data_IF_471208043985
#
_entry.id   IF_471208043985
#
_cell.length_a   1.000
_cell.length_b   1.000
_cell.length_c   1.000
_cell.angle_alpha   90.00
_cell.angle_beta   90.00
_cell.angle_gamma   90.00
#
_symmetry.space_group_name_H-M   'P 1'
#
loop_
_entity.id
_entity.type
_entity.pdbx_description
1 polymer ?
#
# COMPACT_ATOMS: atom_id res chain seq x y z
N UNK A 1 -20.27 5.39 -0.70
CA UNK A 1 -19.14 5.52 -0.15
C UNK A 1 -18.87 4.54 1.69
N UNK A 2 -18.45 4.13 1.78
CA UNK A 2 -18.69 3.51 3.28
C UNK A 2 -18.34 4.39 3.97
N UNK A 3 -18.74 4.68 5.33
CA UNK A 3 -18.71 5.93 6.17
C UNK A 3 -17.30 4.87 7.39
N UNK A 4 -15.94 5.90 7.25
CA UNK A 4 -15.04 5.75 8.17
C UNK A 4 -15.91 5.32 9.39
N UNK A 5 -15.71 4.43 10.26
CA UNK A 5 -16.83 4.22 11.79
C UNK A 5 -15.23 3.81 12.59
N UNK A 6 -15.36 4.78 13.75
CA UNK A 6 -14.27 4.47 15.08
C UNK A 6 -15.14 4.61 16.12
N UNK A 7 -14.85 3.85 17.40
CA UNK A 7 -15.34 3.80 18.48
C UNK A 7 -14.20 4.65 19.48
N UNK A 8 -14.45 5.16 20.23
CA UNK A 8 -13.46 6.26 21.19
C UNK A 8 -13.72 6.09 22.76
N UNK A 9 -12.66 6.61 23.51
CA UNK A 9 -13.16 6.52 25.19
C UNK A 9 -14.40 7.92 25.60
N UNK A 10 -14.31 8.17 24.99
CA UNK A 10 -15.80 9.44 24.94
C UNK A 10 -17.19 8.45 24.71
N UNK A 11 -16.97 7.38 23.56
CA UNK A 11 -18.33 6.56 23.69
C UNK A 11 -19.11 5.93 24.75
N UNK A 12 -19.84 5.49 24.96
CA UNK A 12 -20.36 4.96 26.50
C UNK A 12 -20.17 3.80 26.52
N UNK A 13 -19.65 2.70 25.17
CA UNK A 13 -19.71 1.32 25.50
C UNK A 13 -18.38 1.10 25.46
N UNK A 14 -17.18 2.21 25.39
CA UNK A 14 -16.13 2.04 25.58
C UNK A 14 -15.13 0.87 26.90
N UNK A 15 -14.86 -0.03 25.68
CA UNK A 15 -14.09 -0.84 27.33
C UNK A 15 -12.41 -0.63 27.15
N UNK A 16 -12.17 -0.90 28.27
CA UNK A 16 -10.18 -1.15 28.44
C UNK A 16 -9.57 -1.99 27.39
N UNK A 17 -10.76 -2.74 27.42
CA UNK A 17 -9.89 -4.02 25.85
C UNK A 17 -9.86 -3.48 24.59
N UNK A 18 -10.92 -2.25 24.32
CA UNK A 18 -11.01 -1.94 22.73
C UNK A 18 -9.71 -0.78 22.54
N UNK A 19 -8.81 -0.51 23.58
CA UNK A 19 -7.72 0.18 23.54
C UNK A 19 -6.27 -1.26 22.72
N UNK A 20 -6.42 -2.01 23.32
CA UNK A 20 -5.33 -3.12 22.71
C UNK A 20 -6.01 -3.33 21.25
N UNK A 21 -7.08 -3.58 21.03
CA UNK A 21 -8.00 -4.35 19.91
C UNK A 21 -7.61 -2.98 18.86
N UNK A 22 -7.44 -1.66 18.97
CA UNK A 22 -7.38 -0.33 18.49
C UNK A 22 -5.96 -0.69 17.83
N UNK A 23 -4.84 -0.54 18.63
CA UNK A 23 -3.76 -0.68 18.73
C UNK A 23 -2.99 -1.64 18.02
N UNK A 24 -3.77 -2.84 16.87
CA UNK A 24 -3.70 -3.79 16.78
C UNK A 24 -4.54 -3.02 15.21
N UNK A 25 -5.01 -2.18 14.87
CA UNK A 25 -5.72 -2.14 13.87
C UNK A 25 -7.38 -2.62 14.20
N UNK A 26 -7.89 -2.99 14.74
CA UNK A 26 -9.50 -3.80 14.57
C UNK A 26 -10.12 -2.46 15.49
N UNK A 27 -11.11 -2.38 15.52
CA UNK A 27 -12.51 -1.41 16.26
C UNK A 27 -12.31 -0.20 15.00
N UNK A 28 -11.92 -0.05 13.96
CA UNK A 28 -11.42 0.92 12.63
C UNK A 28 -11.78 0.37 11.56
N UNK A 29 -12.97 0.88 11.35
CA UNK A 29 -12.81 0.73 9.62
C UNK A 29 -12.99 2.38 8.59
N UNK A 30 -12.20 1.67 7.96
CA UNK A 30 -10.98 2.51 7.15
C UNK A 30 -11.43 1.91 5.85
N UNK A 31 -11.93 3.23 4.63
CA UNK A 31 -11.92 3.09 3.03
C UNK A 31 -10.72 2.87 2.82
N UNK A 32 -10.25 2.07 1.85
CA UNK A 32 -9.23 1.62 1.29
C UNK A 32 -8.20 3.22 0.58
N UNK A 33 -8.94 3.79 -0.06
CA UNK A 33 -8.51 5.17 -0.71
C UNK A 33 -8.14 5.77 0.78
N UNK A 34 -8.47 5.63 1.64
CA UNK A 34 -8.24 6.47 2.76
C UNK A 34 -6.69 6.24 3.28
N UNK A 35 -6.48 5.05 3.76
CA UNK A 35 -5.49 4.26 3.25
C UNK A 35 -4.61 4.44 2.66
N UNK A 36 -4.44 4.18 1.55
CA UNK A 36 -3.99 4.90 0.50
C UNK A 36 -3.15 6.20 0.24
N UNK A 37 -4.02 7.05 0.80
CA UNK A 37 -4.14 8.68 0.96
C UNK A 37 -2.69 9.12 1.62
N UNK A 38 -2.93 8.17 2.93
CA UNK A 38 -1.68 7.95 3.71
C UNK A 38 -0.72 7.38 3.63
N UNK A 39 -0.31 6.22 2.81
CA UNK A 39 0.83 5.90 2.18
C UNK A 39 1.45 6.88 1.03
N UNK A 40 0.81 7.16 0.65
CA UNK A 40 0.88 8.34 -0.56
C UNK A 40 1.55 9.55 0.22
N UNK A 41 1.17 9.78 1.39
CA UNK A 41 1.73 11.23 2.35
C UNK A 41 2.79 10.85 2.43
N UNK A 42 3.60 9.52 3.26
CA UNK A 42 4.38 8.94 3.49
C UNK A 42 5.59 8.72 2.39
N UNK A 43 4.85 8.62 1.31
CA UNK A 43 6.01 8.19 0.00
C UNK A 43 6.44 10.26 -0.39
N UNK A 44 5.32 10.62 -0.11
CA UNK A 44 5.37 12.15 -0.66
C UNK A 44 6.19 13.01 0.36
N UNK A 45 6.99 12.59 0.93
CA UNK A 45 7.48 13.46 1.99
C UNK A 45 6.82 14.35 3.06
N UNK A 46 5.92 13.64 3.66
CA UNK A 46 4.84 13.81 4.30
C UNK A 46 3.77 15.04 3.91
N UNK A 47 3.40 15.46 2.90
CA UNK A 47 2.63 16.05 2.18
C UNK A 47 1.76 15.18 1.60
N UNK A 48 0.39 15.65 2.27
CA UNK A 48 -1.08 14.45 2.15
C UNK A 48 -2.01 15.21 1.05
N UNK A 49 -2.14 14.85 0.17
CA UNK A 49 -3.03 15.06 -1.25
C UNK A 49 -4.11 14.77 -0.95
N UNK A 50 -5.44 15.33 -1.37
CA UNK A 50 -6.76 15.33 -1.89
C UNK A 50 -6.90 13.89 -3.43
N UNK A 51 -6.93 12.64 -2.83
CA UNK A 51 -7.41 11.70 -4.43
C UNK A 51 -8.55 12.34 -5.09
N UNK A 52 -7.89 12.41 -6.19
CA UNK A 52 -8.85 13.18 -7.44
C UNK A 52 -8.52 11.70 -8.54
N UNK A 53 -9.83 12.20 -9.58
CA UNK A 53 -9.97 11.81 -10.48
C UNK A 53 -9.71 12.54 -12.05
N UNK A 54 -9.42 13.98 -12.00
CA UNK A 54 -9.17 15.28 -12.06
C UNK A 54 -7.61 15.68 -12.02
N UNK A 55 -7.53 15.71 -13.57
CA UNK A 55 -5.90 15.97 -13.99
C UNK A 55 -5.76 17.70 -13.72
N UNK A 56 -4.53 17.82 -12.93
CA UNK A 56 -4.23 19.77 -13.32
C UNK A 56 -4.61 20.30 -11.78
N UNK A 57 -5.53 19.48 -11.15
CA UNK A 57 -5.87 20.36 -9.73
C UNK A 57 -5.28 19.12 -8.50
N UNK A 58 -4.31 19.93 -7.76
CA UNK A 58 -3.98 19.10 -6.49
C UNK A 58 -4.15 19.97 -5.43
N UNK A 59 -5.18 19.28 -4.33
CA UNK A 59 -6.09 20.29 -3.15
C UNK A 59 -4.80 19.66 -2.24
N UNK A 60 -4.17 19.75 -1.30
CA UNK A 60 -3.25 19.86 -0.17
C UNK A 60 -4.06 19.46 1.00
N UNK A 61 -4.46 18.70 1.80
CA UNK A 61 -5.50 17.88 2.97
C UNK A 61 -4.08 18.60 4.11
N UNK A 62 -2.84 17.90 4.13
CA UNK A 62 -2.08 18.51 5.07
C UNK A 62 -0.37 18.79 4.20
N UNK A 63 -0.08 19.85 4.42
CA UNK A 63 1.50 19.92 4.14
C UNK A 63 2.58 19.10 4.73
N UNK A 64 2.33 18.64 6.02
CA UNK A 64 2.94 18.15 6.52
C UNK A 64 2.59 16.95 7.54
N UNK A 65 2.04 15.55 7.42
CA UNK A 65 1.74 14.80 8.43
C UNK A 65 2.64 14.63 9.79
N UNK A 66 3.83 15.05 9.36
CA UNK A 66 5.05 14.66 10.67
C UNK A 66 6.42 15.17 9.93
N UNK A 67 7.17 14.91 11.34
CA UNK A 67 8.62 15.33 11.15
C UNK A 67 9.37 15.08 9.83
N UNK A 68 9.77 15.64 9.04
CA UNK A 68 11.48 14.69 8.16
C UNK A 68 11.52 13.74 8.56
N UNK A 69 12.72 13.29 10.05
CA UNK A 69 13.00 12.72 10.66
C UNK A 69 12.57 11.88 10.75
N UNK A 70 10.84 11.75 11.21
CA UNK A 70 9.46 10.63 11.18
C UNK A 70 9.51 9.98 9.66
N UNK A 71 9.33 10.87 9.02
CA UNK A 71 8.94 10.55 7.53
C UNK A 71 9.81 9.62 7.11
N UNK A 72 11.35 9.91 7.00
CA UNK A 72 12.39 9.54 6.51
C UNK A 72 12.81 8.09 7.17
N UNK A 73 12.36 7.57 8.85
CA UNK A 73 12.67 6.36 9.41
C UNK A 73 11.42 5.54 9.38
N UNK A 74 10.21 6.45 8.70
CA UNK A 74 8.96 5.31 8.27
C UNK A 74 9.09 5.00 6.71
N UNK A 75 9.97 6.02 5.81
CA UNK A 75 10.18 5.40 4.84
C UNK A 75 10.96 3.97 4.65
N UNK A 76 11.81 4.20 5.39
CA UNK A 76 13.35 3.32 5.80
C UNK A 76 12.18 1.67 6.34
N UNK A 77 11.60 1.65 7.49
CA UNK A 77 10.57 0.61 7.97
C UNK A 77 9.71 0.45 6.45
N UNK A 78 9.21 0.74 5.76
CA UNK A 78 8.58 0.16 5.01
C UNK A 78 9.07 -0.05 3.83
N UNK A 79 10.64 0.17 3.44
CA UNK A 79 11.10 -0.68 2.36
C UNK A 79 11.62 -1.81 3.48
N UNK A 80 12.13 -1.77 4.42
CA UNK A 80 12.73 -3.20 4.91
C UNK A 80 11.39 -4.20 4.99
N UNK A 81 10.54 -3.77 5.34
CA UNK A 81 9.48 -4.77 5.65
C UNK A 81 9.03 -5.16 4.01
N UNK A 82 9.36 -5.01 2.98
CA UNK A 82 9.82 -5.36 2.10
C UNK A 82 11.17 -6.39 1.44
N UNK A 83 12.05 -5.74 1.76
CA UNK A 83 12.97 -6.24 1.49
C UNK A 83 13.56 -7.26 2.10
N UNK A 84 12.93 -7.46 3.62
CA UNK A 84 13.91 -7.99 5.02
C UNK A 84 12.33 -8.69 5.64
N UNK A 85 11.24 -8.21 5.27
CA UNK A 85 10.14 -8.34 6.48
C UNK A 85 9.19 -9.57 5.69
N UNK A 86 7.98 -9.24 5.90
CA UNK A 86 7.22 -10.36 5.74
C UNK A 86 6.52 -9.68 4.43
N UNK A 87 6.70 -8.52 4.09
CA UNK A 87 6.45 -8.29 2.52
C UNK A 87 7.08 -8.11 0.94
N UNK A 88 7.84 -9.27 1.81
CA UNK A 88 8.94 -9.84 0.70
C UNK A 88 8.11 -10.48 -0.84
N UNK A 89 7.55 -10.56 -0.91
CA UNK A 89 6.56 -11.32 -1.89
C UNK A 89 5.98 -9.96 -2.84
N UNK A 90 6.05 -9.18 -2.49
CA UNK A 90 5.34 -8.01 -3.24
C UNK A 90 6.54 -6.89 -3.44
N UNK A 91 8.03 -7.32 -3.47
CA UNK A 91 9.15 -6.90 -3.70
C UNK A 91 9.32 -7.21 -5.34
N UNK A 92 10.09 -6.82 -6.10
CA UNK A 92 10.86 -6.93 -7.35
C UNK A 92 11.89 -6.97 -7.54
N UNK A 93 13.23 -7.67 -8.09
CA UNK A 93 14.56 -7.73 -8.31
C UNK A 93 14.81 -5.73 -8.91
N UNK A 94 13.69 -5.22 -9.58
CA UNK A 94 14.25 -4.39 -11.05
C UNK A 94 14.17 -2.93 -10.14
N UNK A 95 13.58 -2.74 -9.23
CA UNK A 95 13.00 -1.52 -8.33
C UNK A 95 12.93 -1.91 -7.30
N UNK A 96 13.42 -0.67 -5.42
CA UNK A 96 12.85 -1.09 -4.59
C UNK A 96 11.75 -0.73 -4.60
N UNK A 97 10.68 -1.57 -3.66
CA UNK A 97 9.17 -1.11 -3.17
C UNK A 97 9.34 -1.53 -1.68
N UNK A 98 8.69 -0.27 -1.18
CA UNK A 98 7.96 0.21 0.44
C UNK A 98 6.26 0.04 0.55
N UNK A 99 6.41 -0.76 1.41
CA UNK A 99 4.78 -0.79 1.94
C UNK A 99 4.83 -1.92 3.26
N UNK A 100 3.20 -2.52 3.44
CA UNK A 100 2.95 -3.01 4.71
C UNK A 100 1.67 -4.05 4.30
N UNK A 101 2.11 -5.17 4.47
CA UNK A 101 1.11 -6.80 4.48
C UNK A 101 -0.02 -5.94 5.74
N UNK A 102 -1.47 -6.30 5.33
CA UNK A 102 -2.20 -6.27 6.10
C UNK A 102 -2.91 -7.52 6.44
N UNK A 103 -3.59 -8.32 7.39
CA UNK A 103 -4.37 -9.73 7.70
C UNK A 103 -5.53 -9.26 8.77
N UNK A 104 -6.41 -9.16 8.44
CA UNK A 104 -7.30 -8.86 9.86
C UNK A 104 -8.51 -10.15 9.17
N UNK A 105 -9.58 -10.46 10.54
CA UNK A 105 -10.35 -11.20 10.75
C UNK A 105 -11.55 -10.51 10.61
N UNK A 106 -12.57 -10.81 9.43
CA UNK A 106 -13.93 -9.80 9.84
C UNK A 106 -14.78 -10.69 10.53
N UNK A 107 -15.40 -9.98 11.72
CA UNK A 107 -16.41 -10.80 12.69
C UNK A 107 -17.72 -11.72 12.06
N UNK A 108 -17.88 -11.46 10.16
CA UNK A 108 -19.11 -12.13 10.02
C UNK A 108 -18.89 -13.62 9.49
N UNK A 109 -19.40 -14.48 10.12
CA UNK A 109 -19.57 -15.53 9.85
C UNK A 109 -20.37 -15.85 9.45
N UNK A 110 -21.07 -15.44 7.96
CA UNK A 110 -21.73 -15.97 7.38
C UNK A 110 -21.64 -17.27 6.52
N UNK A 111 -20.51 -17.72 6.60
CA UNK A 111 -19.69 -18.64 5.53
C UNK A 111 -19.66 -20.11 6.33
N UNK A 112 -20.12 -21.30 5.64
CA UNK A 112 -20.07 -22.87 6.94
C UNK A 112 -19.05 -23.53 5.78
N UNK A 113 -18.27 -24.18 6.14
CA UNK A 113 -17.55 -25.42 4.95
C UNK A 113 -18.82 -26.34 4.98
N UNK A 114 -18.62 -27.53 4.04
CA UNK A 114 -19.50 -28.54 4.01
C UNK A 114 -19.91 -29.41 5.07
N UNK A 115 -18.91 -29.91 6.06
CA UNK A 115 -19.96 -29.86 7.77
C UNK A 115 -20.46 -29.41 8.29
N UNK A 116 -20.63 -27.74 7.76
CA UNK A 116 -21.30 -26.87 8.97
C UNK A 116 -21.02 -26.12 9.76
N UNK A 117 -19.36 -26.23 9.54
CA UNK A 117 -18.52 -24.94 10.39
C UNK A 117 -17.75 -23.95 9.87
N UNK A 118 -18.77 -22.79 10.86
CA UNK A 118 -17.91 -21.82 10.38
C UNK A 118 -16.85 -20.78 9.97
N UNK A 119 -16.80 -20.73 9.17
CA UNK A 119 -15.65 -20.61 8.10
C UNK A 119 -15.54 -18.97 8.27
N UNK A 120 -13.95 -18.44 9.41
CA UNK A 120 -13.66 -17.09 9.75
C UNK A 120 -13.47 -16.40 7.79
N UNK A 121 -13.66 -14.99 8.25
CA UNK A 121 -13.09 -14.47 6.72
C UNK A 121 -12.34 -13.37 6.94
N UNK A 122 -11.75 -12.83 6.08
CA UNK A 122 -9.89 -12.26 6.48
C UNK A 122 -10.19 -11.28 5.41
N UNK A 123 -9.92 -10.33 5.75
CA UNK A 123 -9.24 -9.30 4.72
C UNK A 123 -7.66 -9.22 4.59
N UNK A 124 -7.18 -9.14 3.42
CA UNK A 124 -5.81 -9.50 3.33
C UNK A 124 -5.74 -7.80 2.72
N UNK A 125 -5.01 -7.61 2.94
CA UNK A 125 -4.39 -6.27 2.27
C UNK A 125 -2.57 -6.13 1.92
N UNK A 126 -2.07 -5.11 0.98
CA UNK A 126 -0.53 -5.07 1.15
C UNK A 126 -0.86 -3.66 0.36
N UNK A 127 -0.03 -2.31 1.09
CA UNK A 127 -0.40 -1.06 0.36
C UNK A 127 1.21 -0.39 0.49
N UNK A 128 1.67 -0.05 -0.53
CA UNK A 128 3.22 0.35 -0.82
C UNK A 128 3.31 1.38 -1.85
N UNK A 129 3.82 2.06 -2.00
CA UNK A 129 4.76 2.32 -2.88
C UNK A 129 6.18 2.63 -3.85
N UNK A 130 6.31 2.45 -5.21
CA UNK A 130 7.83 2.32 -5.62
C UNK A 130 8.22 3.43 -7.00
N UNK A 131 8.86 3.67 -7.06
CA UNK A 131 9.90 2.69 -6.47
C UNK A 131 10.26 3.54 -5.10
N UNK A 132 11.08 2.87 -4.04
CA UNK A 132 11.02 3.32 -2.55
C UNK A 132 11.81 4.56 -2.76
N UNK A 133 12.88 4.60 -3.18
CA UNK A 133 14.01 5.19 -3.81
C UNK A 133 13.74 7.37 -3.73
N UNK A 134 12.43 7.31 -4.79
CA UNK A 134 12.07 7.77 -5.53
C UNK A 134 10.43 7.91 -5.87
N UNK A 135 9.50 7.69 -5.18
CA UNK A 135 8.46 7.04 -5.09
C UNK A 135 7.46 8.24 -6.02
N UNK A 136 6.54 7.22 -7.22
CA UNK A 136 5.94 7.77 -8.53
C UNK A 136 4.36 7.42 -8.55
N UNK A 137 4.42 6.38 -7.63
CA UNK A 137 3.14 5.04 -7.49
C UNK A 137 2.80 4.34 -6.53
N UNK A 138 1.48 5.03 -5.85
CA UNK A 138 0.93 4.06 -4.68
C UNK A 138 0.05 3.34 -5.25
N UNK A 139 -0.02 2.14 -4.34
CA UNK A 139 -1.00 0.59 -4.33
C UNK A 139 -1.89 0.44 -3.27
N UNK A 140 -2.99 0.63 -3.20
CA UNK A 140 -3.49 -0.76 -2.35
C UNK A 140 -4.06 -1.96 -3.03
N UNK A 141 -3.62 -3.20 -2.65
CA UNK A 141 -4.38 -4.36 -3.07
C UNK A 141 -5.07 -4.72 -1.62
N UNK A 142 -6.38 -5.20 -2.03
CA UNK A 142 -7.60 -5.64 -0.81
C UNK A 142 -8.61 -6.50 -0.89
N UNK A 143 -8.14 -7.62 -0.51
CA UNK A 143 -9.29 -8.50 -0.80
C UNK A 143 -9.62 -9.51 0.04
N UNK A 144 -10.76 -10.06 0.49
CA UNK A 144 -11.41 -11.25 1.31
C UNK A 144 -10.79 -12.50 0.62
N UNK A 145 -10.69 -13.03 1.87
CA UNK A 145 -10.11 -14.38 1.81
C UNK A 145 -10.95 -15.61 2.73
N UNK A 146 -11.86 -16.43 2.48
CA UNK A 146 -12.16 -17.24 3.41
C UNK A 146 -11.47 -18.16 3.53
N UNK A 147 -11.43 -18.23 5.18
CA UNK A 147 -10.26 -19.54 5.53
C UNK A 147 -9.04 -19.61 5.69
N UNK A 148 -8.66 -20.02 6.21
CA UNK A 148 -6.83 -20.42 6.17
C UNK A 148 -6.17 -21.09 5.29
N UNK A 149 -5.31 -20.81 4.72
CA UNK A 149 -4.55 -20.17 5.05
C UNK A 149 -5.00 -18.42 4.40
N UNK A 150 -4.58 -17.27 5.33
CA UNK A 150 -5.08 -15.89 5.02
C UNK A 150 -3.26 -15.29 5.17
N UNK A 151 -2.96 -13.97 4.46
CA UNK A 151 -1.82 -13.82 4.15
C UNK A 151 -1.35 -12.78 3.21
N UNK A 152 -1.62 -11.04 4.12
CA UNK A 152 -1.72 -10.43 3.71
C UNK A 152 -0.64 -10.01 2.60
N UNK A 153 0.71 -10.20 2.94
CA UNK A 153 1.89 -10.96 1.95
C UNK A 153 1.87 -12.12 0.65
N UNK A 154 1.72 -12.95 1.24
CA UNK A 154 1.16 -14.11 0.57
C UNK A 154 0.40 -14.30 -0.67
N UNK A 155 -0.74 -13.12 -0.20
CA UNK A 155 -2.00 -12.84 -1.47
C UNK A 155 -2.02 -11.68 -1.96
N UNK A 156 -2.18 -10.44 -1.20
CA UNK A 156 -2.04 -9.35 -1.57
C UNK A 156 -0.95 -8.75 -2.21
N UNK A 157 0.50 -9.35 -1.51
CA UNK A 157 1.43 -8.90 -2.00
C UNK A 157 2.20 -9.34 -3.22
N UNK A 158 1.32 -10.62 -3.71
CA UNK A 158 1.72 -10.85 -4.88
C UNK A 158 1.00 -10.87 -5.69
N UNK A 159 -0.16 -10.00 -5.78
CA UNK A 159 -1.34 -9.38 -6.46
C UNK A 159 -0.17 -8.13 -6.88
N UNK A 160 0.13 -6.85 -5.90
CA UNK A 160 0.79 -6.06 -5.90
C UNK A 160 2.24 -6.18 -6.65
N UNK A 161 2.96 -7.03 -6.47
CA UNK A 161 4.00 -7.22 -7.37
C UNK A 161 4.15 -7.64 -8.87
N UNK A 162 2.72 -8.59 -8.83
CA UNK A 162 2.69 -8.72 -10.73
C UNK A 162 2.11 -7.23 -11.19
N UNK A 163 1.22 -6.21 -10.38
CA UNK A 163 1.22 -5.25 -11.41
C UNK A 163 2.50 -4.48 -11.52
N UNK A 164 3.41 -4.32 -10.60
CA UNK A 164 4.89 -3.45 -10.54
C UNK A 164 5.40 -4.21 -11.87
N UNK A 165 5.31 -5.26 -11.92
CA UNK A 165 6.10 -5.95 -13.16
C UNK A 165 5.35 -5.56 -14.10
N UNK A 166 4.16 -5.91 -14.14
CA UNK A 166 3.24 -5.50 -15.47
C UNK A 166 3.62 -4.06 -15.96
N UNK A 167 3.52 -3.07 -14.74
CA UNK A 167 3.55 -1.99 -15.29
C UNK A 167 5.20 -1.52 -15.50
N UNK A 168 5.63 -2.09 -15.33
CA UNK A 168 7.60 -2.26 -16.18
C UNK A 168 8.04 -2.72 -17.17
N UNK A 169 6.86 -3.95 -17.61
CA UNK A 169 7.13 -4.69 -18.39
C UNK A 169 6.30 -3.32 -19.82
N UNK A 170 5.54 -3.08 -19.36
CA UNK A 170 4.71 -2.04 -21.03
C UNK A 170 5.22 -0.53 -20.89
N UNK A 171 5.76 -0.14 -20.00
CA UNK A 171 6.90 0.94 -19.90
C UNK A 171 5.67 1.80 -18.54
N UNK A 172 6.24 1.90 -17.48
CA UNK A 172 5.83 2.95 -16.47
C UNK A 172 4.99 4.23 -17.20
N UNK A 173 3.80 4.70 -17.10
CA UNK A 173 3.13 5.73 -17.71
C UNK A 173 4.40 6.57 -17.04
N UNK A 174 5.00 7.53 -18.33
CA UNK A 174 6.06 8.60 -17.51
C UNK A 174 5.02 9.94 -17.52
N UNK A 175 5.84 9.41 -15.98
CA UNK A 175 5.51 11.02 -15.27
C UNK A 175 6.45 11.79 -15.56
N UNK A 176 5.86 12.61 -16.16
CA UNK A 176 6.64 14.05 -17.15
C UNK A 176 6.91 14.71 -15.31
N UNK A 177 8.44 14.79 -15.09
CA UNK A 177 9.04 15.79 -14.28
C UNK A 177 8.90 16.67 -14.68
N UNK A 178 8.46 17.88 -14.11
CA UNK A 178 9.18 19.40 -14.71
C UNK A 178 10.54 19.43 -13.69
N UNK A 179 11.63 18.98 -14.13
CA UNK A 179 12.68 19.47 -13.25
C UNK A 179 12.53 20.90 -12.89
N UNK A 180 12.87 21.05 -11.33
CA UNK A 180 12.42 22.35 -10.64
C UNK A 180 13.98 23.26 -11.37
N UNK A 181 14.88 22.82 -11.80
CA UNK A 181 16.13 23.40 -11.99
C UNK A 181 16.28 23.93 -13.54
N UNK A 182 15.40 23.33 -14.50
CA UNK A 182 15.65 23.69 -15.86
C UNK A 182 14.28 23.74 -16.58
N UNK A 183 13.40 23.94 -15.84
CA UNK A 183 11.68 23.89 -16.31
C UNK A 183 11.58 22.35 -17.69
N UNK A 184 12.44 22.10 -17.77
CA UNK A 184 12.61 20.94 -18.84
C UNK A 184 11.81 19.59 -18.72
N UNK A 185 10.59 19.09 -19.28
CA UNK A 185 10.30 17.50 -19.43
C UNK A 185 11.54 16.75 -19.91
N UNK A 186 11.80 15.79 -18.91
CA UNK A 186 12.65 14.48 -18.90
C UNK A 186 11.08 13.66 -19.13
N UNK A 187 11.35 13.22 -20.41
CA UNK A 187 10.76 11.60 -20.86
C UNK A 187 11.89 10.81 -20.02
N UNK A 188 11.70 10.46 -19.20
CA UNK A 188 12.16 8.87 -18.95
C UNK A 188 11.57 7.65 -20.29
N UNK A 189 11.88 7.61 -21.54
CA UNK A 189 11.55 6.18 -22.39
C UNK A 189 12.17 5.22 -21.73
N UNK A 190 11.12 4.09 -22.60
CA UNK A 190 11.03 2.95 -22.03
C UNK A 190 12.79 2.18 -22.84
N UNK A 191 13.36 3.09 -23.11
CA UNK A 191 14.15 1.91 -24.06
C UNK A 191 15.38 1.39 -23.21
N UNK A 192 14.95 1.61 -22.04
CA UNK A 192 16.06 0.97 -20.99
C UNK A 192 15.26 -0.13 -20.05
N UNK A 193 14.59 -0.17 -20.59
CA UNK A 193 13.30 -1.47 -19.49
C UNK A 193 13.77 -2.72 -20.37
N UNK A 194 14.13 -2.90 -21.84
CA UNK A 194 14.08 -3.80 -22.59
C UNK A 194 15.40 -4.70 -22.15
N UNK A 195 16.34 -3.88 -22.27
CA UNK A 195 17.89 -4.39 -21.46
C UNK A 195 17.93 -4.82 -20.23
N UNK A 196 16.94 -4.56 -19.00
CA UNK A 196 16.86 -4.81 -18.04
C UNK A 196 16.21 -6.54 -17.92
N UNK A 197 14.82 -6.23 -18.36
CA UNK A 197 14.01 -7.48 -18.76
C UNK A 197 14.91 -8.62 -19.44
N UNK A 198 15.80 -8.66 -20.53
CA UNK A 198 16.57 -9.29 -21.41
C UNK A 198 17.39 -10.41 -20.17
N UNK A 199 17.91 -9.19 -19.07
CA UNK A 199 19.01 -10.00 -18.72
C UNK A 199 18.29 -11.10 -17.17
N UNK A 200 17.09 -10.61 -16.47
CA UNK A 200 16.65 -11.11 -15.87
C UNK A 200 15.98 -12.60 -16.09
N UNK A 201 15.39 -12.80 -17.50
CA UNK A 201 14.86 -14.03 -17.76
C UNK A 201 16.34 -14.72 -18.42
N UNK A 202 17.32 -14.57 -17.95
CA UNK A 202 18.15 -15.42 -18.49
C UNK A 202 19.10 -16.14 -17.20
N UNK A 203 18.49 -15.98 -15.88
CA UNK A 203 19.17 -16.39 -14.44
C UNK A 203 18.27 -17.38 -14.03
N UNK A 204 16.92 -17.89 -15.12
CA UNK A 204 16.15 -18.83 -14.18
C UNK A 204 16.59 -20.39 -15.29
#
# INVERSE_FOLDING_TARGET
>A
MNRTSYSSPKDGDWANWKLWWSAIGYERKIAPIQMLTFYNAIANDGKMVKPTLKTGEIEIINPQIASKANIDSMQMVLEHVVSQGLGRKAGTPILQVAGKTGTSQVEEYDYYNEVGTPLANYQVAFCGYFPADAPKYSIIVSMNKLGLPASGGGMAGVVFHNIVEWMIAHGMPSVLYLDEETNDTIRVTSNNADSIISNSLKQD
#
